data_IF_639997128666
#
_entry.id   IF_639997128666
#
_cell.length_a   1.000
_cell.length_b   1.000
_cell.length_c   1.000
_cell.angle_alpha   90.00
_cell.angle_beta   90.00
_cell.angle_gamma   90.00
#
_symmetry.space_group_name_H-M   'P 1'
#
loop_
_entity.id
_entity.type
_entity.pdbx_description
1 polymer ?
#
# COMPACT_ATOMS: atom_id res chain seq x y z
N UNK A 1 13.14 10.42 2.66
CA UNK A 1 13.82 8.56 2.71
C UNK A 1 14.37 8.47 1.54
N UNK A 2 13.93 8.31 0.37
CA UNK A 2 14.87 8.28 -0.93
C UNK A 2 15.55 9.34 -1.01
N UNK A 3 15.99 10.65 -0.97
CA UNK A 3 16.73 11.70 -1.17
C UNK A 3 17.42 11.56 -0.62
N UNK A 4 17.56 11.24 1.07
CA UNK A 4 18.95 11.00 1.66
C UNK A 4 19.67 9.43 1.03
N UNK A 5 18.64 8.52 1.29
CA UNK A 5 19.63 7.12 0.62
C UNK A 5 20.42 7.25 -0.82
N UNK A 6 20.05 8.28 -1.66
CA UNK A 6 20.29 8.78 -2.97
C UNK A 6 21.67 9.24 -2.87
N UNK A 7 21.34 10.75 -1.54
CA UNK A 7 23.05 11.62 -1.38
C UNK A 7 24.07 10.42 -0.64
N UNK A 8 23.62 9.80 0.26
CA UNK A 8 24.30 8.87 1.54
C UNK A 8 24.74 7.69 0.49
N UNK A 9 24.44 6.78 -0.85
CA UNK A 9 24.68 5.76 -1.34
C UNK A 9 24.13 4.68 -0.45
N UNK A 10 22.95 4.91 -0.20
CA UNK A 10 22.45 3.61 1.25
C UNK A 10 21.63 2.81 -0.20
N UNK A 11 21.88 1.63 0.21
CA UNK A 11 20.97 0.28 -0.58
C UNK A 11 19.61 0.44 -0.21
N UNK A 12 18.41 0.41 -1.29
CA UNK A 12 17.20 0.19 -0.14
C UNK A 12 16.24 -0.97 -0.68
N UNK A 13 16.22 -2.09 -0.01
CA UNK A 13 15.10 -3.82 -0.20
C UNK A 13 14.22 -3.45 0.08
N UNK A 14 13.20 -3.66 -0.34
CA UNK A 14 11.54 -4.17 0.36
C UNK A 14 11.43 -5.84 0.87
N UNK A 15 10.59 -5.35 1.89
CA UNK A 15 9.58 -6.85 2.26
C UNK A 15 8.26 -6.50 2.45
N UNK A 16 7.78 -7.14 2.31
CA UNK A 16 6.17 -7.57 2.44
C UNK A 16 5.64 -8.31 3.94
N UNK A 17 5.04 -7.59 4.85
CA UNK A 17 4.75 -8.54 6.20
C UNK A 17 2.79 -9.55 5.35
N UNK A 18 3.11 -10.63 5.32
CA UNK A 18 2.03 -11.66 5.11
C UNK A 18 0.89 -11.25 6.32
N UNK A 19 -0.21 -11.07 5.77
CA UNK A 19 -1.86 -11.07 7.06
C UNK A 19 -1.17 -10.17 7.76
N UNK A 20 -0.62 -8.24 7.75
CA UNK A 20 -0.06 -7.89 8.99
C UNK A 20 -1.37 -7.22 9.67
N UNK A 21 -1.94 -7.62 9.58
CA UNK A 21 -3.40 -7.51 10.74
C UNK A 21 -3.68 -8.08 11.47
N UNK A 22 -3.69 -9.97 11.37
CA UNK A 22 -3.64 -10.90 11.96
C UNK A 22 -2.56 -11.24 13.27
N UNK A 23 -1.39 -10.08 13.00
CA UNK A 23 -0.61 -10.13 14.10
C UNK A 23 -0.82 -9.47 15.43
N UNK A 24 -1.89 -8.78 15.03
CA UNK A 24 -2.31 -7.70 16.73
C UNK A 24 -3.22 -8.52 16.87
N UNK A 25 -3.34 -7.94 18.42
CA UNK A 25 -3.95 -8.59 19.36
C UNK A 25 -5.11 -7.24 19.65
N UNK A 26 -6.67 -7.85 19.60
CA UNK A 26 -7.92 -6.74 20.02
C UNK A 26 -7.59 -6.67 21.61
N UNK A 27 -7.59 -5.64 21.97
CA UNK A 27 -8.06 -5.34 23.29
C UNK A 27 -9.29 -5.26 23.66
N UNK A 28 -10.49 -5.29 22.98
CA UNK A 28 -11.65 -5.01 22.77
C UNK A 28 -12.53 -6.67 22.04
N UNK A 29 -13.41 -6.68 22.83
CA UNK A 29 -14.60 -8.44 22.89
C UNK A 29 -14.85 -7.65 21.44
N UNK A 30 -14.31 -8.17 20.63
CA UNK A 30 -15.61 -7.99 18.67
C UNK A 30 -15.95 -9.81 18.24
N UNK A 31 -16.89 -9.63 18.23
CA UNK A 31 -17.69 -10.70 17.56
C UNK A 31 -18.43 -10.38 16.28
N UNK A 32 -18.08 -11.68 15.29
CA UNK A 32 -18.74 -11.33 13.87
C UNK A 32 -19.50 -12.51 13.69
N UNK A 33 -20.43 -12.21 12.76
CA UNK A 33 -21.72 -13.53 12.13
C UNK A 33 -20.18 -14.29 11.68
N UNK A 34 -20.88 -15.71 11.80
CA UNK A 34 -19.96 -17.22 11.64
C UNK A 34 -19.93 -16.62 9.74
N UNK A 35 -18.85 -16.80 9.09
CA UNK A 35 -18.82 -16.96 7.95
C UNK A 35 -19.54 -17.94 7.16
N UNK A 36 -20.11 -18.03 5.80
CA UNK A 36 -21.02 -19.05 5.37
C UNK A 36 -20.10 -20.45 4.83
N UNK A 37 -18.45 -20.32 5.03
CA UNK A 37 -17.94 -21.12 4.61
C UNK A 37 -17.66 -22.26 6.03
N UNK A 38 -17.92 -21.35 7.52
CA UNK A 38 -17.74 -22.42 8.55
C UNK A 38 -19.19 -22.75 9.24
N UNK A 39 -19.88 -22.75 8.51
CA UNK A 39 -21.32 -22.99 8.52
C UNK A 39 -21.27 -24.45 8.94
N UNK A 40 -20.96 -24.96 8.03
CA UNK A 40 -20.54 -26.85 7.75
C UNK A 40 -19.97 -26.91 9.07
N UNK A 41 -19.15 -26.31 9.79
CA UNK A 41 -18.81 -27.01 10.91
C UNK A 41 -19.30 -26.99 12.27
N UNK A 42 -20.62 -26.42 12.09
CA UNK A 42 -21.94 -25.90 13.19
C UNK A 42 -22.72 -27.56 13.11
N UNK A 43 -22.84 -27.90 11.75
CA UNK A 43 -22.94 -28.88 11.77
C UNK A 43 -22.68 -30.46 12.46
N UNK A 44 -21.35 -30.21 12.14
CA UNK A 44 -20.50 -31.26 12.60
C UNK A 44 -20.15 -31.19 13.99
N UNK A 45 -20.78 -30.00 15.28
CA UNK A 45 -20.36 -29.71 16.89
C UNK A 45 -21.72 -30.28 17.28
N UNK A 46 -22.87 -30.27 16.69
CA UNK A 46 -24.38 -30.40 17.43
C UNK A 46 -24.39 -29.15 18.34
N UNK A 47 -24.17 -28.28 17.95
CA UNK A 47 -24.30 -26.91 18.60
C UNK A 47 -26.51 -26.69 18.67
N UNK A 48 -26.88 -26.46 19.78
CA UNK A 48 -28.31 -26.30 20.04
C UNK A 48 -28.26 -24.57 19.36
N UNK A 49 -28.56 -24.63 18.26
CA UNK A 49 -28.97 -23.25 17.05
C UNK A 49 -28.24 -23.09 16.52
N UNK A 50 -28.57 -22.99 15.28
CA UNK A 50 -27.37 -22.69 14.20
C UNK A 50 -27.32 -20.87 14.43
N UNK A 51 -28.54 -20.54 14.45
CA UNK A 51 -28.49 -18.86 14.70
C UNK A 51 -27.96 -18.08 15.62
N UNK A 52 -28.09 -18.87 16.83
CA UNK A 52 -27.70 -18.08 18.09
C UNK A 52 -25.88 -17.88 18.37
N UNK A 53 -25.13 -18.72 17.34
CA UNK A 53 -23.19 -19.16 17.00
C UNK A 53 -23.26 -17.98 16.34
N UNK A 54 -21.69 -16.99 17.43
CA UNK A 54 -21.09 -15.79 16.92
C UNK A 54 -19.41 -16.62 17.00
N UNK A 55 -18.62 -15.90 16.48
CA UNK A 55 -17.31 -16.47 16.61
C UNK A 55 -16.87 -14.74 17.34
N UNK A 56 -15.88 -15.12 18.62
CA UNK A 56 -15.28 -14.21 19.26
C UNK A 56 -14.17 -13.98 18.16
N UNK A 57 -13.47 -12.67 17.78
CA UNK A 57 -11.99 -12.28 17.04
C UNK A 57 -11.28 -12.41 18.41
N UNK A 58 -9.70 -13.18 18.31
CA UNK A 58 -9.17 -13.29 19.12
C UNK A 58 -8.21 -12.28 18.99
N UNK A 59 -7.78 -11.93 17.20
CA UNK A 59 -7.27 -11.40 16.78
C UNK A 59 -7.61 -10.01 16.18
N UNK A 60 -6.82 -8.87 15.68
CA UNK A 60 -7.69 -8.14 14.52
C UNK A 60 -7.73 -8.52 12.70
N UNK A 61 -8.12 -8.52 11.85
CA UNK A 61 -9.19 -8.72 10.88
C UNK A 61 -9.17 -7.71 10.29
N UNK A 62 -8.87 -7.79 8.42
CA UNK A 62 -8.67 -7.14 7.76
C UNK A 62 -10.75 -6.20 7.75
N UNK A 63 -11.08 -5.15 7.85
CA UNK A 63 -12.10 -4.51 7.59
C UNK A 63 -12.50 -4.03 8.97
N UNK A 64 -12.25 -4.33 9.94
CA UNK A 64 -11.95 -4.20 11.72
C UNK A 64 -11.48 -1.77 11.29
N UNK A 65 -12.19 -1.41 11.95
CA UNK A 65 -11.99 -0.06 11.84
C UNK A 65 -10.63 0.38 12.69
N UNK A 66 -10.61 -0.59 13.44
CA UNK A 66 -8.91 -0.23 14.72
C UNK A 66 -7.83 -1.62 13.89
N UNK A 67 -8.20 -2.11 13.14
CA UNK A 67 -6.85 -3.01 12.41
C UNK A 67 -5.80 -2.41 12.10
N UNK A 68 -5.43 -1.53 11.72
CA UNK A 68 -4.26 -0.41 11.68
C UNK A 68 -4.06 0.04 12.35
N UNK A 69 -4.36 0.52 13.56
CA UNK A 69 -3.96 0.49 14.58
C UNK A 69 -3.80 -0.32 15.42
N UNK A 70 -3.67 -1.28 15.56
CA UNK A 70 -3.74 -2.66 16.52
C UNK A 70 -2.31 -3.07 15.62
N UNK A 71 -1.94 -3.11 14.37
CA UNK A 71 -0.93 -3.59 13.55
C UNK A 71 0.16 -2.52 13.81
N UNK A 72 -0.11 -1.40 13.61
CA UNK A 72 0.80 -0.16 14.09
C UNK A 72 1.41 -0.02 15.08
N UNK A 73 0.43 -0.07 16.42
CA UNK A 73 0.74 -0.51 17.38
C UNK A 73 1.91 -1.53 17.64
N UNK A 74 1.88 -2.83 17.34
CA UNK A 74 2.12 -4.03 17.49
C UNK A 74 3.56 -4.42 16.93
N UNK A 75 4.05 -3.75 15.52
CA UNK A 75 4.78 -3.70 15.06
C UNK A 75 6.29 -2.22 15.25
N UNK A 76 5.39 -1.09 15.94
CA UNK A 76 6.08 0.03 16.40
C UNK A 76 6.93 -0.62 17.97
N UNK A 77 6.04 -0.78 18.41
CA UNK A 77 6.45 -2.23 19.87
C UNK A 77 7.63 -3.04 19.31
N UNK A 78 7.85 -4.14 18.17
CA UNK A 78 8.61 -4.51 17.78
C UNK A 78 10.00 -4.07 17.12
N UNK A 79 9.97 -3.06 16.93
CA UNK A 79 10.89 -2.29 15.43
C UNK A 79 11.67 -1.24 17.24
N UNK A 80 11.28 -0.81 18.09
CA UNK A 80 11.73 -0.29 19.14
C UNK A 80 12.12 -1.02 20.41
N UNK A 81 12.00 -2.55 20.20
CA UNK A 81 12.56 -3.34 21.02
C UNK A 81 13.52 -3.95 20.12
N UNK A 82 14.07 -3.64 18.74
CA UNK A 82 14.99 -3.68 17.94
C UNK A 82 16.00 -2.73 17.96
N UNK A 83 15.47 -1.67 18.96
CA UNK A 83 16.59 -0.08 19.13
C UNK A 83 16.42 0.55 18.05
N UNK A 84 15.49 0.80 17.51
CA UNK A 84 14.31 1.80 15.95
C UNK A 84 14.05 2.65 17.04
N UNK A 85 13.98 3.87 16.94
CA UNK A 85 13.44 5.14 17.30
C UNK A 85 12.59 5.80 15.34
N UNK A 86 10.92 6.36 16.20
CA UNK A 86 10.17 6.88 15.25
C UNK A 86 11.07 8.26 14.59
N UNK A 87 11.04 8.60 13.81
CA UNK A 87 10.73 10.20 13.35
C UNK A 87 10.23 11.02 13.68
N UNK A 88 10.20 12.38 14.97
CA UNK A 88 9.89 13.18 14.79
C UNK A 88 8.88 13.56 13.72
N UNK A 89 9.61 13.83 12.56
CA UNK A 89 8.63 14.68 11.34
C UNK A 89 7.60 13.62 10.39
N UNK A 90 8.04 12.23 10.79
CA UNK A 90 7.48 11.15 10.26
C UNK A 90 7.42 9.94 11.09
N UNK A 91 6.36 9.70 11.95
CA UNK A 91 6.10 8.10 12.52
C UNK A 91 5.92 7.14 12.09
N UNK A 92 5.96 7.09 10.53
CA UNK A 92 6.31 5.79 10.00
C UNK A 92 7.49 5.58 9.40
N UNK A 93 8.48 6.47 9.40
CA UNK A 93 9.98 6.31 9.96
C UNK A 93 10.66 5.74 10.84
N UNK A 94 11.74 5.08 10.56
CA UNK A 94 12.32 4.58 11.91
C UNK A 94 13.93 4.43 11.67
N UNK A 95 14.39 5.12 12.08
CA UNK A 95 16.53 5.27 12.41
C UNK A 95 17.15 4.23 13.32
N UNK A 96 17.91 3.73 13.21
CA UNK A 96 18.99 3.04 14.16
C UNK A 96 20.22 3.52 14.06
N UNK A 97 20.73 3.23 14.52
CA UNK A 97 22.48 3.86 14.49
C UNK A 97 22.45 5.41 13.80
N UNK A 98 24.01 5.17 13.41
CA UNK A 98 24.45 6.42 12.97
C UNK A 98 25.78 6.25 11.91
N UNK A 99 25.63 7.24 11.27
CA UNK A 99 27.23 6.97 10.30
C UNK A 99 27.07 5.70 9.11
N UNK A 100 27.76 4.42 9.18
CA UNK A 100 28.04 4.12 8.47
C UNK A 100 27.10 2.40 9.09
N UNK A 101 26.77 2.64 10.10
CA UNK A 101 25.70 1.54 10.68
C UNK A 101 24.26 2.20 10.39
N UNK A 102 24.45 3.44 10.19
CA UNK A 102 22.74 3.89 10.12
C UNK A 102 21.84 2.81 9.13
N UNK A 103 20.59 2.63 9.40
CA UNK A 103 19.47 2.14 9.27
C UNK A 103 18.29 2.64 9.30
N UNK A 104 17.86 2.93 7.95
CA UNK A 104 15.92 3.40 8.03
C UNK A 104 15.07 2.30 7.66
N UNK A 105 14.27 2.19 8.62
CA UNK A 105 13.10 1.47 7.97
C UNK A 105 11.77 2.72 8.29
N UNK A 106 11.45 2.48 6.33
CA UNK A 106 9.79 3.16 6.20
C UNK A 106 8.44 2.35 6.13
N UNK A 107 7.98 2.35 6.63
CA UNK A 107 6.91 1.51 7.52
C UNK A 107 5.61 2.10 6.61
N UNK A 108 4.85 1.30 5.56
CA UNK A 108 3.28 1.87 4.89
C UNK A 108 2.36 0.68 5.26
N UNK A 109 1.72 0.23 6.00
CA UNK A 109 1.11 -0.66 6.39
C UNK A 109 1.46 -2.09 6.77
N UNK A 110 1.68 -2.93 5.32
CA UNK A 110 2.25 -4.03 4.98
C UNK A 110 3.69 -3.86 4.51
N UNK A 111 3.64 -2.58 3.79
CA UNK A 111 4.80 -2.77 2.96
C UNK A 111 6.05 -2.19 4.04
N UNK A 112 7.29 -2.63 3.76
CA UNK A 112 8.64 -2.11 4.44
C UNK A 112 9.61 -1.65 3.38
N UNK A 113 10.12 -0.63 3.56
CA UNK A 113 11.82 -0.39 2.68
C UNK A 113 12.65 -0.23 3.87
N UNK A 114 13.81 -0.68 3.71
CA UNK A 114 14.89 -1.16 5.03
C UNK A 114 15.91 -0.37 4.04
N UNK A 115 16.75 0.59 4.39
CA UNK A 115 17.63 1.41 4.23
C UNK A 115 19.10 0.89 4.26
N UNK A 116 20.25 0.63 4.15
CA UNK A 116 21.28 0.82 4.96
C UNK A 116 22.64 1.00 3.84
N UNK A 117 22.99 1.80 4.20
CA UNK A 117 24.75 1.26 3.60
C UNK A 117 25.66 0.01 3.35
N UNK A 118 25.01 -0.85 4.59
CA UNK A 118 25.65 -2.32 4.84
C UNK A 118 24.24 -3.36 4.33
N UNK A 119 24.90 -4.50 3.21
CA UNK A 119 24.04 -5.32 3.03
C UNK A 119 23.34 -5.87 4.35
N UNK A 120 24.47 -6.29 4.80
CA UNK A 120 24.45 -7.31 6.51
C UNK A 120 23.29 -6.52 7.61
N UNK A 121 23.24 -5.28 7.28
CA UNK A 121 22.60 -4.80 8.30
C UNK A 121 21.08 -5.01 8.08
N UNK A 122 21.01 -4.46 6.62
CA UNK A 122 19.92 -5.14 5.96
C UNK A 122 19.27 -6.23 6.11
N UNK A 123 20.07 -7.02 6.28
CA UNK A 123 19.84 -8.73 6.36
C UNK A 123 19.29 -9.18 7.62
N UNK A 124 20.14 -8.44 8.02
CA UNK A 124 19.76 -8.56 10.01
C UNK A 124 18.32 -7.70 10.65
N UNK A 125 18.25 -7.19 9.75
CA UNK A 125 16.94 -5.89 10.18
C UNK A 125 15.94 -7.13 9.75
N UNK A 126 15.90 -7.56 8.51
CA UNK A 126 14.51 -8.44 7.92
C UNK A 126 14.88 -9.70 8.78
N UNK A 127 15.71 -10.19 9.24
CA UNK A 127 15.43 -11.37 10.20
C UNK A 127 14.97 -11.30 11.54
N UNK A 128 15.56 -9.94 12.43
CA UNK A 128 14.74 -9.50 13.48
C UNK A 128 13.36 -9.48 13.06
N UNK A 129 12.84 -8.61 12.10
CA UNK A 129 11.60 -8.38 11.23
C UNK A 129 11.03 -9.85 11.96
N UNK A 130 11.83 -10.79 11.04
CA UNK A 130 10.60 -12.36 10.60
C UNK A 130 11.28 -13.25 11.44
N UNK A 131 11.75 -13.07 12.88
CA UNK A 131 11.66 -14.03 14.38
C UNK A 131 10.04 -13.30 14.54
N UNK A 132 9.30 -12.17 14.57
CA UNK A 132 7.98 -12.26 14.84
C UNK A 132 6.92 -12.25 14.02
N UNK A 133 6.85 -11.92 12.84
CA UNK A 133 5.80 -11.82 11.55
C UNK A 133 6.20 -12.52 10.38
N UNK A 134 5.54 -12.97 9.45
CA UNK A 134 6.11 -13.86 8.29
C UNK A 134 5.99 -12.85 7.15
N UNK A 135 7.61 -12.54 6.57
CA UNK A 135 7.57 -12.04 5.97
C UNK A 135 8.30 -12.01 4.25
N UNK A 136 7.60 -11.56 3.23
CA UNK A 136 8.09 -11.65 1.73
C UNK A 136 9.21 -10.98 1.61
N UNK A 137 10.31 -11.90 1.23
CA UNK A 137 11.77 -10.40 0.56
C UNK A 137 11.02 -10.04 -0.76
N UNK A 138 10.95 -9.20 -1.21
CA UNK A 138 11.02 -8.76 -2.20
C UNK A 138 12.43 -8.22 -3.21
N UNK A 139 13.70 -8.29 -2.22
CA UNK A 139 14.43 -8.01 -2.56
C UNK A 139 15.17 -5.97 -2.54
N UNK A 140 15.87 -5.99 -3.82
CA UNK A 140 16.01 -4.49 -4.41
C UNK A 140 14.95 -3.85 -4.59
N UNK A 141 14.17 -2.62 -3.90
CA UNK A 141 13.26 -1.68 -4.30
C UNK A 141 12.99 -1.04 -5.87
N UNK A 142 12.38 -1.42 -5.93
CA UNK A 142 12.11 -1.35 -7.60
C UNK A 142 10.51 -0.65 -7.64
N UNK A 143 9.48 -0.62 -6.62
CA UNK A 143 8.16 0.14 -6.56
C UNK A 143 7.83 0.09 -5.24
N UNK A 144 7.97 1.62 -5.04
CA UNK A 144 7.45 2.06 -3.54
C UNK A 144 6.04 2.68 -3.88
N UNK A 145 5.13 2.23 -3.09
CA UNK A 145 3.18 2.41 -3.01
C UNK A 145 2.90 2.22 -4.50
N UNK A 146 3.49 1.59 -5.49
CA UNK A 146 2.62 1.81 -6.80
C UNK A 146 3.68 2.57 -7.79
N UNK A 147 4.58 3.03 -7.22
CA UNK A 147 5.84 3.99 -8.21
C UNK A 147 6.96 3.21 -8.23
N UNK A 148 7.34 3.63 -9.93
CA UNK A 148 8.38 2.65 -9.91
C UNK A 148 9.77 3.82 -9.71
N UNK A 149 10.93 3.20 -8.93
CA UNK A 149 11.81 3.45 -8.60
C UNK A 149 13.10 2.99 -9.19
N UNK A 150 14.04 3.93 -10.42
CA UNK A 150 14.75 3.54 -10.93
C UNK A 150 16.27 4.11 -9.92
N UNK A 151 17.36 3.36 -9.58
CA UNK A 151 18.20 4.05 -8.50
C UNK A 151 19.22 3.31 -9.18
N UNK A 152 20.14 4.56 -9.74
CA UNK A 152 21.56 4.39 -9.60
C UNK A 152 22.67 4.76 -8.43
N UNK A 153 22.75 3.61 -7.84
CA UNK A 153 24.25 3.84 -6.82
C UNK A 153 25.23 4.64 -7.15
N UNK A 154 25.82 3.89 -8.18
CA UNK A 154 27.07 4.36 -8.71
C UNK A 154 27.14 5.89 -9.37
N UNK A 155 26.16 6.31 -9.83
CA UNK A 155 26.15 7.69 -9.95
C UNK A 155 24.92 8.57 -8.71
N UNK A 156 24.80 7.74 -7.80
CA UNK A 156 23.93 8.84 -6.95
C UNK A 156 22.90 9.24 -7.31
N UNK A 157 22.22 8.76 -8.10
CA UNK A 157 20.69 9.32 -8.60
C UNK A 157 19.78 8.17 -8.85
N UNK A 158 18.47 8.87 -8.46
CA UNK A 158 16.93 8.16 -8.39
C UNK A 158 15.87 8.77 -8.97
N UNK A 159 15.69 7.97 -9.75
CA UNK A 159 14.38 8.31 -10.70
C UNK A 159 12.97 7.46 -10.08
N UNK A 160 11.84 8.35 -10.15
CA UNK A 160 10.57 7.94 -10.13
C UNK A 160 10.35 7.97 -11.01
N UNK A 161 9.16 7.52 -11.43
CA UNK A 161 8.37 7.06 -12.41
C UNK A 161 6.75 6.06 -12.35
N UNK A 162 5.96 6.45 -12.86
CA UNK A 162 4.72 6.07 -13.09
C UNK A 162 4.13 6.03 -14.10
N UNK A 163 5.38 5.02 -14.99
CA UNK A 163 4.97 4.69 -16.36
C UNK A 163 4.00 3.54 -16.60
N UNK A 164 4.62 2.40 -15.82
CA UNK A 164 3.40 1.69 -15.71
C UNK A 164 2.22 1.66 -15.34
N UNK A 165 1.93 2.21 -14.43
CA UNK A 165 0.70 2.66 -14.00
C UNK A 165 -0.24 3.73 -15.57
N UNK A 166 0.71 4.19 -15.90
CA UNK A 166 0.16 5.18 -17.00
C UNK A 166 -0.35 4.22 -18.24
N UNK A 167 0.59 3.16 -18.53
CA UNK A 167 0.14 2.10 -19.61
C UNK A 167 -0.71 1.16 -19.14
N UNK A 168 -1.06 1.14 -17.79
CA UNK A 168 -2.10 -0.18 -16.95
C UNK A 168 -3.89 0.87 -17.79
N UNK A 169 -3.66 2.41 -17.70
CA UNK A 169 -4.94 3.02 -17.69
C UNK A 169 -5.01 2.94 -19.40
N UNK A 170 -3.70 3.37 -20.12
CA UNK A 170 -4.51 3.48 -21.35
C UNK A 170 -4.73 1.65 -21.31
N UNK A 171 -4.11 0.77 -21.65
CA UNK A 171 -4.73 -0.50 -21.69
C UNK A 171 -6.21 -0.53 -21.53
N UNK A 172 -6.06 -0.52 -19.87
CA UNK A 172 -7.66 -0.62 -19.83
C UNK A 172 -8.76 0.38 -19.93
N UNK A 173 -8.55 1.31 -20.85
CA UNK A 173 -9.54 2.03 -21.41
C UNK A 173 -9.41 1.90 -23.28
N UNK A 174 -8.64 0.85 -23.61
CA UNK A 174 -8.58 1.22 -24.84
C UNK A 174 -7.70 1.94 -25.80
N UNK A 175 -7.06 2.69 -25.30
CA UNK A 175 -6.43 4.10 -25.37
C UNK A 175 -5.25 3.94 -26.63
N UNK A 176 -4.60 2.59 -26.78
CA UNK A 176 -3.30 2.19 -26.82
C UNK A 176 -2.97 2.61 -28.50
N UNK A 177 -4.02 3.42 -29.31
CA UNK A 177 -3.86 3.62 -30.72
C UNK A 177 -4.02 4.77 -30.56
N UNK A 178 -4.37 6.03 -29.67
CA UNK A 178 -5.07 7.30 -29.74
C UNK A 178 -3.68 8.22 -29.72
N UNK A 179 -4.35 9.25 -30.71
CA UNK A 179 -3.49 10.10 -31.41
C UNK A 179 -3.04 11.22 -30.14
N UNK A 180 -1.20 11.16 -29.77
CA UNK A 180 -1.29 12.37 -29.26
C UNK A 180 -1.72 13.38 -29.48
N UNK A 181 -2.22 14.12 -27.81
CA UNK A 181 -2.61 15.65 -27.53
C UNK A 181 -1.70 16.40 -26.60
N UNK A 182 -0.93 17.63 -27.15
CA UNK A 182 -0.49 18.20 -25.86
C UNK A 182 -1.71 18.96 -25.15
N UNK A 183 -2.81 18.96 -25.02
CA UNK A 183 -3.90 19.72 -23.93
C UNK A 183 -4.54 18.76 -24.42
N UNK A 184 -4.91 18.04 -22.79
CA UNK A 184 -6.04 17.24 -22.71
C UNK A 184 -7.55 17.72 -22.28
N UNK A 185 -7.46 19.17 -22.65
CA UNK A 185 -8.71 20.00 -22.78
C UNK A 185 -8.17 21.15 -23.04
N UNK A 186 -9.10 21.53 -23.75
CA UNK A 186 -9.22 23.41 -24.30
C UNK A 186 -9.23 24.16 -23.25
N UNK A 187 -8.59 24.78 -22.65
CA UNK A 187 -8.21 25.90 -21.43
C UNK A 187 -9.59 27.10 -21.82
N UNK A 188 -10.70 26.69 -20.62
CA UNK A 188 -11.78 27.70 -20.73
C UNK A 188 -12.99 26.64 -21.20
N UNK A 189 -12.87 25.31 -21.23
CA UNK A 189 -14.14 24.75 -21.54
C UNK A 189 -14.96 24.82 -20.30
N UNK A 190 -16.40 25.00 -20.72
CA UNK A 190 -17.53 24.85 -19.38
C UNK A 190 -18.58 23.96 -19.82
N UNK A 191 -18.47 22.42 -19.15
CA UNK A 191 -19.24 21.77 -19.41
C UNK A 191 -20.43 22.30 -19.30
N UNK A 192 -21.90 22.03 -19.72
CA UNK A 192 -22.96 22.18 -19.64
C UNK A 192 -24.12 20.92 -19.80
N UNK A 193 -25.37 21.19 -19.05
CA UNK A 193 -25.94 19.69 -19.19
C UNK A 193 -26.53 19.57 -20.91
N UNK A 194 -25.84 20.77 -22.01
CA UNK A 194 -25.62 20.06 -23.05
C UNK A 194 -25.03 19.16 -24.07
N UNK A 195 -24.12 19.20 -23.36
CA UNK A 195 -23.14 18.20 -23.55
C UNK A 195 -23.36 17.09 -23.00
N UNK A 196 -24.36 16.66 -22.07
CA UNK A 196 -25.01 15.38 -22.15
C UNK A 196 -25.44 14.61 -23.14
N UNK A 197 -25.14 13.27 -23.17
CA UNK A 197 -25.48 11.97 -24.56
C UNK A 197 -27.31 12.69 -24.77
N UNK A 198 -27.39 13.46 -25.50
CA UNK A 198 -28.88 13.81 -25.84
C UNK A 198 -29.81 13.13 -27.16
N UNK A 199 -29.03 12.15 -27.45
CA UNK A 199 -29.57 10.64 -28.11
C UNK A 199 -29.40 9.51 -27.09
N UNK A 200 -30.71 8.55 -28.27
CA UNK A 200 -30.39 7.74 -27.65
C UNK A 200 -28.94 6.83 -28.33
N UNK A 201 -28.47 7.01 -28.99
CA UNK A 201 -27.18 6.07 -29.59
C UNK A 201 -26.20 6.93 -28.43
N UNK A 202 -26.33 8.34 -28.22
CA UNK A 202 -25.09 8.60 -27.63
C UNK A 202 -25.17 7.96 -26.09
N UNK A 203 -26.19 7.97 -25.78
CA UNK A 203 -26.74 7.10 -24.64
C UNK A 203 -25.48 5.35 -24.88
N UNK A 204 -26.51 4.97 -25.57
CA UNK A 204 -25.73 3.52 -25.63
C UNK A 204 -24.70 3.61 -25.49
N UNK A 205 -23.44 4.41 -26.57
CA UNK A 205 -22.59 4.63 -26.74
C UNK A 205 -21.66 4.64 -25.40
N UNK A 206 -22.23 5.86 -24.49
CA UNK A 206 -21.87 6.49 -23.03
C UNK A 206 -21.58 5.07 -22.33
N UNK A 207 -22.97 4.49 -22.41
CA UNK A 207 -22.96 3.24 -21.43
C UNK A 207 -22.37 2.99 -21.37
N UNK A 208 -21.58 2.53 -21.96
CA UNK A 208 -20.24 1.36 -22.42
C UNK A 208 -18.80 1.61 -21.42
N UNK A 209 -18.56 3.32 -21.28
CA UNK A 209 -17.75 3.71 -21.15
C UNK A 209 -17.92 4.44 -19.03
N UNK A 210 -17.02 4.02 -18.79
CA UNK A 210 -16.82 3.75 -17.21
C UNK A 210 -16.24 5.17 -16.94
N UNK A 211 -16.77 6.32 -17.25
CA UNK A 211 -16.23 7.74 -17.20
C UNK A 211 -15.43 7.52 -15.22
N UNK A 212 -16.81 7.73 -14.84
CA UNK A 212 -16.02 7.58 -13.10
C UNK A 212 -14.94 7.28 -12.96
N UNK A 213 -14.61 5.58 -13.52
CA UNK A 213 -13.36 4.90 -12.77
C UNK A 213 -12.48 5.18 -13.99
N UNK A 214 -12.86 6.23 -15.57
CA UNK A 214 -11.60 6.69 -16.06
C UNK A 214 -10.83 8.04 -15.15
N UNK A 215 -11.96 8.91 -14.58
CA UNK A 215 -11.40 10.08 -13.71
C UNK A 215 -11.03 9.72 -12.81
N UNK A 216 -11.26 8.46 -11.75
CA UNK A 216 -10.45 8.23 -10.85
C UNK A 216 -8.88 7.61 -10.79
N UNK A 217 -8.88 6.91 -11.63
CA UNK A 217 -7.90 6.37 -12.57
C UNK A 217 -6.67 7.88 -12.96
N UNK A 218 -7.69 8.81 -13.25
CA UNK A 218 -6.35 9.95 -14.01
C UNK A 218 -6.24 10.93 -12.79
N UNK A 219 -6.71 10.90 -12.00
CA UNK A 219 -6.41 11.64 -10.56
C UNK A 219 -5.77 11.12 -9.48
N UNK A 220 -5.66 9.57 -9.78
CA UNK A 220 -4.45 8.74 -9.03
C UNK A 220 -3.49 8.89 -9.93
N UNK A 221 -3.38 9.30 -11.13
CA UNK A 221 -2.01 9.43 -11.62
C UNK A 221 -1.45 10.77 -11.47
N UNK A 222 -2.18 11.96 -11.30
CA UNK A 222 -1.79 13.42 -10.53
C UNK A 222 -1.57 13.16 -9.31
N UNK A 223 -1.78 12.29 -8.63
CA UNK A 223 -1.32 12.18 -7.09
C UNK A 223 0.01 11.11 -6.84
N UNK A 224 0.74 11.70 -6.83
CA UNK A 224 2.68 11.26 -6.68
C UNK A 224 2.53 10.19 -5.29
N UNK A 225 1.88 10.82 -4.46
CA UNK A 225 2.14 10.21 -3.11
C UNK A 225 0.51 9.95 -2.52
N UNK A 226 0.18 8.40 -2.16
CA UNK A 226 -0.93 8.01 -1.64
C UNK A 226 -1.26 8.65 -0.19
N UNK A 227 -0.75 9.56 -0.07
CA UNK A 227 -0.54 9.70 1.60
C UNK A 227 -1.02 11.34 2.01
N UNK A 228 -1.20 12.09 1.01
CA UNK A 228 -2.08 13.28 1.40
C UNK A 228 -3.27 13.24 1.68
N UNK A 229 -4.45 13.60 3.06
CA UNK A 229 -5.30 13.63 2.91
C UNK A 229 -5.46 15.19 2.22
N UNK A 230 -7.23 15.43 1.71
CA UNK A 230 -7.87 16.32 1.62
C UNK A 230 -8.61 16.88 2.76
#
# INVERSE_FOLDING_TARGET
MLAKCSAEGMEIEQCDVDTAFLYGKLEEEIYMELPEGLRELLELAEAEGEDDVVCMLLQSLYGLKQASRVWNETIDKHLKSMGFESADADPCVYTKGEGEDECIVCLYVDDMQIASRQKAVIASVKAGIAEKFRIKDMGRARFILGIEIDYDMERRTLGISQKAYTESIIKKFGQENAKPCLTPLEPGVQLTKADEPQTEEDKAKMKSKPYRSLVGSLIRQAQPFPGEPR
#
